data_IF_315269347594
#
_entry.id   IF_315269347594
#
_cell.length_a   1.000
_cell.length_b   1.000
_cell.length_c   1.000
_cell.angle_alpha   90.00
_cell.angle_beta   90.00
_cell.angle_gamma   90.00
#
_symmetry.space_group_name_H-M   'P 1'
#
loop_
_entity.id
_entity.type
_entity.pdbx_description
1 polymer ?
#
# COMPACT_ATOMS: atom_id res chain seq x y z
N UNK A 1 -1.84 -8.08 24.61
CA UNK A 1 -1.02 -6.89 25.03
C UNK A 1 0.12 -6.33 23.76
N UNK A 2 1.52 -7.98 23.90
CA UNK A 2 1.91 -7.87 22.33
C UNK A 2 2.17 -7.77 20.82
N UNK A 3 0.68 -8.09 20.94
CA UNK A 3 0.26 -8.19 19.50
C UNK A 3 0.14 -6.47 19.00
N UNK A 4 -1.23 -6.08 19.78
CA UNK A 4 -1.22 -4.91 19.96
C UNK A 4 -0.27 -3.50 19.28
N UNK A 5 0.82 -3.71 20.69
CA UNK A 5 1.82 -3.02 20.29
C UNK A 5 2.74 -3.45 19.18
N UNK A 6 2.76 -4.55 18.36
CA UNK A 6 3.32 -5.04 17.23
C UNK A 6 2.61 -4.13 16.01
N UNK A 7 1.36 -4.38 15.94
CA UNK A 7 0.42 -3.86 15.17
C UNK A 7 0.53 -2.07 15.16
N UNK A 8 0.38 -1.56 16.06
CA UNK A 8 1.02 -0.23 16.18
C UNK A 8 2.42 -0.07 15.64
N UNK A 9 3.31 -0.84 16.07
CA UNK A 9 4.72 -0.52 15.73
C UNK A 9 4.97 -0.94 14.05
N UNK A 10 4.23 -1.85 13.17
CA UNK A 10 4.19 -2.16 12.09
C UNK A 10 2.75 -0.85 11.16
N UNK A 11 1.97 -0.41 11.71
CA UNK A 11 1.18 0.51 11.05
C UNK A 11 2.64 1.80 10.58
N UNK A 12 2.65 2.38 12.12
CA UNK A 12 3.77 3.04 12.26
C UNK A 12 5.14 2.95 11.08
N UNK A 13 5.68 1.70 11.02
CA UNK A 13 6.47 1.38 10.38
C UNK A 13 6.18 2.29 8.65
N UNK A 14 5.19 1.04 8.22
CA UNK A 14 4.26 1.23 6.82
C UNK A 14 4.05 2.70 6.89
N UNK A 15 3.25 3.29 7.71
CA UNK A 15 3.49 4.66 7.45
C UNK A 15 4.43 5.82 7.07
N UNK A 16 5.47 5.28 7.62
CA UNK A 16 6.67 6.21 7.76
C UNK A 16 7.23 5.87 6.32
N UNK A 17 7.24 4.33 6.09
CA UNK A 17 7.93 3.95 4.42
C UNK A 17 7.11 4.59 3.33
N UNK A 18 5.77 4.25 3.20
CA UNK A 18 4.58 5.13 2.23
C UNK A 18 5.54 6.65 2.58
N UNK A 19 5.65 7.45 3.48
CA UNK A 19 5.63 8.57 3.87
C UNK A 19 7.18 9.45 3.11
N UNK A 20 7.97 8.52 3.20
CA UNK A 20 9.58 8.60 2.61
C UNK A 20 9.75 8.26 1.23
N UNK A 21 8.75 7.66 1.11
CA UNK A 21 8.71 7.43 -0.63
C UNK A 21 7.73 7.92 -1.09
N UNK A 22 6.52 8.52 -0.93
CA UNK A 22 6.01 9.39 -1.48
C UNK A 22 6.54 11.04 -1.81
N UNK A 23 7.15 11.79 -0.34
CA UNK A 23 8.41 12.44 -0.49
C UNK A 23 9.30 12.67 -1.71
N UNK A 24 9.76 11.55 -1.45
CA UNK A 24 10.84 10.87 -2.84
C UNK A 24 10.07 11.36 -3.66
N UNK A 25 9.23 10.35 -4.09
CA UNK A 25 8.38 11.31 -5.68
C UNK A 25 8.56 12.43 -5.97
N UNK A 26 7.31 13.35 -4.83
CA UNK A 26 7.51 14.77 -4.96
C UNK A 26 8.32 15.34 -5.10
N UNK A 27 9.50 14.92 -4.79
CA UNK A 27 10.53 15.86 -4.41
C UNK A 27 11.69 15.66 -6.09
N UNK A 28 12.05 14.18 -6.63
CA UNK A 28 12.83 13.82 -7.14
C UNK A 28 11.66 13.33 -9.04
N UNK A 29 11.87 14.04 -9.84
CA UNK A 29 11.41 14.39 -10.78
C UNK A 29 11.69 12.64 -11.67
N UNK A 30 10.93 12.10 -12.08
CA UNK A 30 10.47 10.50 -12.53
C UNK A 30 10.73 10.08 -11.38
N UNK A 31 10.89 10.31 -10.38
CA UNK A 31 11.18 9.14 -9.13
C UNK A 31 9.52 8.12 -9.04
N UNK A 32 9.23 7.11 -8.73
CA UNK A 32 7.94 6.42 -8.74
C UNK A 32 7.35 7.07 -7.91
N UNK A 33 6.06 7.15 -7.57
CA UNK A 33 4.81 6.81 -6.54
C UNK A 33 4.33 5.57 -6.26
N UNK A 34 4.83 5.11 -5.25
CA UNK A 34 4.09 4.04 -5.05
C UNK A 34 2.34 3.48 -5.19
N UNK A 35 2.06 5.08 -4.67
CA UNK A 35 0.30 5.10 -4.14
C UNK A 35 0.24 5.16 -5.76
N UNK A 36 0.53 5.62 -6.49
CA UNK A 36 0.28 6.32 -8.11
C UNK A 36 0.69 4.79 -9.07
N UNK A 37 1.23 3.82 -8.69
CA UNK A 37 2.26 2.74 -9.32
C UNK A 37 1.30 1.59 -9.01
N UNK A 38 0.86 1.37 -7.78
CA UNK A 38 0.07 0.65 -7.64
C UNK A 38 -1.71 0.67 -7.87
N UNK A 39 -2.06 2.15 -7.68
CA UNK A 39 -3.49 3.15 -8.27
C UNK A 39 -3.53 2.26 -9.65
N UNK A 40 -2.28 2.68 -10.35
CA UNK A 40 -2.44 2.39 -12.13
C UNK A 40 -2.84 0.91 -12.23
N UNK A 41 -1.83 -0.51 -11.51
CA UNK A 41 -2.04 -1.66 -11.94
C UNK A 41 -3.59 -1.90 -11.38
N UNK A 42 -4.26 -1.73 -10.15
CA UNK A 42 -5.45 -2.06 -9.69
C UNK A 42 -6.40 -1.45 -10.64
N UNK A 43 -6.22 -0.54 -11.64
CA UNK A 43 -7.05 0.14 -13.11
C UNK A 43 -6.78 -0.63 -13.92
N UNK A 44 -5.69 -1.10 -14.33
CA UNK A 44 -5.62 -2.13 -15.16
C UNK A 44 -6.03 -3.65 -14.99
N UNK A 45 -5.94 -4.33 -14.12
CA UNK A 45 -6.48 -5.49 -13.66
C UNK A 45 -8.27 -5.39 -13.54
N UNK A 46 -8.74 -4.11 -13.58
CA UNK A 46 -10.44 -3.89 -13.25
C UNK A 46 -11.10 -4.42 -14.22
N UNK A 47 -11.68 -5.42 -14.24
CA UNK A 47 -12.96 -5.96 -15.29
C UNK A 47 -13.40 -4.96 -15.99
N UNK A 48 -14.29 -5.46 -17.22
CA UNK A 48 -14.74 -4.45 -17.55
C UNK A 48 -16.78 -3.97 -17.14
N UNK A 49 -16.36 -2.50 -16.61
CA UNK A 49 -17.64 -1.99 -16.32
C UNK A 49 -17.25 -2.13 -14.36
N UNK A 50 -15.57 -2.08 -13.94
CA UNK A 50 -15.31 -1.81 -12.77
C UNK A 50 -15.23 -0.29 -12.96
N UNK A 51 -14.82 0.84 -13.50
CA UNK A 51 -14.63 2.38 -13.62
C UNK A 51 -15.98 2.77 -13.18
N UNK A 52 -16.90 2.17 -13.88
CA UNK A 52 -18.57 2.74 -13.56
C UNK A 52 -18.56 2.55 -12.35
N UNK A 53 -18.87 1.05 -11.49
CA UNK A 53 -19.38 1.09 -10.54
C UNK A 53 -18.23 2.17 -9.16
N UNK A 54 -17.05 2.07 -9.44
CA UNK A 54 -16.19 3.14 -8.95
C UNK A 54 -17.02 4.57 -8.74
N UNK A 55 -17.11 4.79 -10.12
CA UNK A 55 -17.67 5.96 -10.23
C UNK A 55 -18.66 6.57 -9.73
N UNK A 56 -19.89 5.35 -9.62
CA UNK A 56 -20.92 4.84 -9.33
C UNK A 56 -21.01 5.32 -7.58
N UNK A 57 -20.21 4.42 -7.06
CA UNK A 57 -20.07 4.71 -5.87
C UNK A 57 -19.33 6.26 -5.49
N UNK A 58 -18.11 6.58 -5.58
CA UNK A 58 -17.76 7.72 -4.97
C UNK A 58 -17.30 9.00 -5.95
N UNK A 59 -18.55 9.18 -6.94
CA UNK A 59 -18.23 10.04 -8.26
C UNK A 59 -17.03 10.34 -8.34
N UNK A 60 -17.00 11.69 -8.67
CA UNK A 60 -15.86 12.91 -8.73
C UNK A 60 -14.37 11.96 -8.17
N UNK A 61 -14.70 11.73 -7.24
CA UNK A 61 -13.43 10.79 -6.30
C UNK A 61 -13.26 9.93 -6.34
N UNK A 62 -12.93 9.34 -7.39
CA UNK A 62 -13.31 7.87 -7.80
C UNK A 62 -11.38 7.89 -7.59
N UNK A 63 -11.18 8.73 -8.04
CA UNK A 63 -9.13 8.71 -7.82
C UNK A 63 -8.84 9.01 -6.67
N UNK A 64 -9.02 9.95 -5.59
CA UNK A 64 -9.09 10.00 -4.70
C UNK A 64 -9.35 8.80 -3.11
N UNK A 65 -10.43 7.83 -3.82
CA UNK A 65 -10.67 6.90 -3.09
C UNK A 65 -9.97 5.64 -3.07
N UNK A 66 -9.23 5.46 -4.72
CA UNK A 66 -8.22 4.80 -4.92
C UNK A 66 -7.08 4.80 -4.10
N UNK A 67 -6.80 6.36 -4.07
CA UNK A 67 -5.20 6.45 -3.32
C UNK A 67 -5.33 6.44 -1.73
N UNK A 68 -6.98 6.68 -1.24
CA UNK A 68 -7.26 6.16 0.15
C UNK A 68 -7.21 4.98 0.24
N UNK A 69 -7.34 4.19 -0.11
CA UNK A 69 -7.76 2.66 -0.13
C UNK A 69 -6.09 1.85 -0.48
N UNK A 70 -5.46 2.28 -1.33
CA UNK A 70 -3.74 2.03 -1.31
C UNK A 70 -3.15 2.17 -0.16
N UNK A 71 -3.31 3.49 0.00
CA UNK A 71 -2.49 3.98 1.56
C UNK A 71 -2.98 2.62 2.40
N UNK A 72 -4.58 3.05 3.03
CA UNK A 72 -5.33 2.01 3.72
C UNK A 72 -4.62 0.59 3.92
N UNK A 73 -4.68 -0.08 2.86
CA UNK A 73 -4.32 -1.27 2.58
C UNK A 73 -2.78 -1.21 3.35
N UNK A 74 -2.11 -0.53 2.97
CA UNK A 74 -0.70 -1.38 2.57
C UNK A 74 -0.44 -0.58 4.58
N UNK A 75 -1.34 0.02 5.13
CA UNK A 75 -1.17 0.33 6.80
C UNK A 75 -1.45 -0.48 7.45
N UNK A 76 -2.39 -1.75 7.04
CA UNK A 76 -3.32 -2.00 7.06
C UNK A 76 -2.21 -4.30 6.82
N UNK A 77 -1.89 -3.75 5.94
CA UNK A 77 -0.70 -5.34 5.72
C UNK A 77 0.47 -4.66 6.85
N UNK A 78 0.99 -3.67 7.01
CA UNK A 78 2.06 -3.01 8.25
C UNK A 78 1.97 -3.56 9.27
N UNK A 79 0.21 -3.32 9.60
CA UNK A 79 -0.03 -3.26 11.24
C UNK A 79 -0.09 -5.04 11.53
N UNK A 80 -1.16 -5.82 10.32
CA UNK A 80 -0.60 -7.10 10.74
C UNK A 80 0.37 -7.74 10.45
N UNK A 81 1.31 -7.96 9.87
CA UNK A 81 3.11 -7.91 9.63
C UNK A 81 3.57 -7.46 10.81
N UNK A 82 3.47 -6.31 11.40
CA UNK A 82 3.80 -6.25 12.63
C UNK A 82 3.24 -6.91 13.81
N UNK A 83 1.49 -7.06 13.83
CA UNK A 83 1.27 -8.02 14.60
C UNK A 83 2.02 -9.46 14.83
N UNK A 84 1.95 -10.19 13.59
CA UNK A 84 2.64 -11.37 13.27
C UNK A 84 4.09 -11.39 13.95
N UNK A 85 4.72 -10.40 13.57
CA UNK A 85 6.48 -10.45 13.89
C UNK A 85 6.64 -10.88 15.38
N UNK A 86 5.63 -10.64 16.37
CA UNK A 86 5.33 -10.69 17.79
C UNK A 86 5.73 -12.18 18.15
N UNK A 87 5.05 -13.02 17.29
CA UNK A 87 5.47 -14.53 17.07
C UNK A 87 5.93 -15.00 16.30
N UNK A 88 6.37 -15.21 14.97
CA UNK A 88 7.08 -15.11 14.08
C UNK A 88 7.67 -14.29 13.00
N UNK A 89 9.13 -13.84 13.61
CA UNK A 89 9.77 -12.76 12.86
C UNK A 89 9.85 -13.07 10.87
N UNK A 90 9.97 -14.25 10.64
CA UNK A 90 10.57 -15.21 9.62
C UNK A 90 9.41 -14.61 8.76
N UNK A 91 8.21 -15.18 9.33
CA UNK A 91 6.89 -14.86 8.49
C UNK A 91 6.56 -13.48 7.72
N UNK A 92 6.99 -12.57 9.24
CA UNK A 92 6.34 -11.31 9.05
C UNK A 92 7.64 -10.85 8.19
N UNK A 93 9.08 -11.03 7.96
CA UNK A 93 9.89 -10.68 7.20
C UNK A 93 9.44 -10.89 5.66
N UNK A 94 9.09 -12.36 5.70
CA UNK A 94 8.68 -12.79 4.39
C UNK A 94 7.75 -12.16 3.58
N UNK A 95 6.42 -11.68 4.33
CA UNK A 95 5.08 -11.18 4.11
C UNK A 95 5.93 -9.10 3.64
N UNK A 96 6.70 -8.70 4.21
CA UNK A 96 7.26 -7.25 4.08
C UNK A 96 8.11 -7.72 2.44
N UNK A 97 9.03 -8.94 2.47
CA UNK A 97 9.89 -8.75 0.84
C UNK A 97 8.85 -9.07 0.04
N UNK A 98 7.66 -9.89 0.14
CA UNK A 98 6.91 -10.06 -1.04
C UNK A 98 5.94 -9.35 -1.32
N UNK A 99 5.57 -8.44 -0.54
CA UNK A 99 4.73 -6.77 -0.69
C UNK A 99 5.49 -6.03 -1.14
N UNK A 100 6.76 -5.76 -0.82
CA UNK A 100 7.96 -5.01 -1.52
C UNK A 100 8.11 -5.32 -3.09
N UNK A 101 8.21 -6.55 -2.88
CA UNK A 101 8.91 -7.37 -4.32
C UNK A 101 7.58 -7.03 -5.30
N UNK A 102 6.39 -6.91 -5.00
CA UNK A 102 5.02 -6.87 -5.95
C UNK A 102 5.16 -5.48 -6.02
N UNK A 103 5.56 -4.54 -5.15
CA UNK A 103 5.17 -3.15 -5.15
C UNK A 103 6.27 -2.60 -5.91
N UNK A 104 7.65 -3.67 -6.22
CA UNK A 104 8.81 -2.85 -7.44
C UNK A 104 8.21 -3.20 -8.57
N UNK A 105 8.06 -4.57 -9.17
CA UNK A 105 7.24 -5.24 -10.06
C UNK A 105 6.26 -4.25 -10.60
N UNK A 106 5.14 -3.93 -9.75
CA UNK A 106 4.27 -2.41 -9.90
C UNK A 106 4.93 -0.98 -10.87
N UNK A 107 6.19 -0.65 -10.22
CA UNK A 107 6.42 0.24 -10.47
C UNK A 107 7.45 0.11 -11.60
N UNK A 108 7.98 -1.06 -12.01
CA UNK A 108 8.68 -1.45 -13.40
C UNK A 108 8.25 -1.36 -14.60
N UNK A 109 7.09 -1.82 -14.49
CA UNK A 109 5.84 -2.27 -15.67
C UNK A 109 5.65 -0.77 -16.61
#
# INVERSE_FOLDING_TARGET
MKKSRGAAAGLAAAAAALGAEELVAGLLPGAPSLIVSIGTLIIDLQPPGGKELVVALFGEADKLALIVAVAAVALLIGAALGAIATRNKSLADAGFLGFGALALFAALR
#
